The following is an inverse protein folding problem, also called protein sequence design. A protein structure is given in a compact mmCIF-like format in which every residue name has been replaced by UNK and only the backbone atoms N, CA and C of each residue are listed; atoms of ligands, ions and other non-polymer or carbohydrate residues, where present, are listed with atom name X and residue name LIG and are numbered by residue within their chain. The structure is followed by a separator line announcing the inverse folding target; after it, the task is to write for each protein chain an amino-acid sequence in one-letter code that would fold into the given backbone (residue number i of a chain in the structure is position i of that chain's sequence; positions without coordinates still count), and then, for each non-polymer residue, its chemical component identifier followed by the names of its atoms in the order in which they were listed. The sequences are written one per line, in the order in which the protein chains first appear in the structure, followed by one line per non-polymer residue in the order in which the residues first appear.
data_IF_774307910864
#
_entry.id   IF_774307910864
#
_cell.length_a   1.000
_cell.length_b   1.000
_cell.length_c   1.000
_cell.angle_alpha   90.00
_cell.angle_beta   90.00
_cell.angle_gamma   90.00
#
_symmetry.space_group_name_H-M   'P 1'
#
loop_
_entity.id
_entity.type
_entity.pdbx_description
1 polymer ?
#
# COMPACT_ATOMS: atom_id res chain seq x y z
N UNK A 1 -6.23 31.81 -39.34
CA UNK A 1 -5.18 30.71 -39.78
C UNK A 1 -5.12 29.40 -39.42
N UNK A 2 -5.43 28.59 -39.95
CA UNK A 2 -5.43 27.23 -39.61
C UNK A 2 -4.07 26.76 -39.72
N UNK A 3 -3.43 26.04 -38.84
CA UNK A 3 -2.17 25.36 -38.25
C UNK A 3 -2.45 24.25 -39.24
N UNK A 4 -1.59 24.44 -40.15
CA UNK A 4 -1.44 23.03 -40.90
C UNK A 4 -1.14 21.91 -40.58
N UNK A 5 -2.21 21.01 -39.91
CA UNK A 5 -1.76 20.00 -39.94
C UNK A 5 -1.08 18.91 -40.45
N UNK A 6 0.35 18.87 -40.47
CA UNK A 6 0.60 17.61 -41.03
C UNK A 6 0.21 16.35 -40.31
N UNK A 7 -0.48 15.45 -41.91
CA UNK A 7 -0.71 14.04 -41.28
C UNK A 7 0.21 12.97 -40.76
N UNK A 8 0.42 12.25 -39.42
CA UNK A 8 1.02 11.27 -39.29
C UNK A 8 0.71 10.27 -40.32
N UNK A 9 2.02 9.41 -40.53
CA UNK A 9 1.70 8.16 -41.18
C UNK A 9 1.42 7.33 -41.10
N UNK A 10 0.31 6.17 -41.26
CA UNK A 10 -0.05 5.39 -41.22
C UNK A 10 0.93 4.54 -39.97
N UNK A 11 2.12 4.23 -40.26
CA UNK A 11 3.05 3.51 -39.83
C UNK A 11 3.30 4.28 -38.11
N UNK A 12 3.21 5.37 -38.29
CA UNK A 12 3.50 6.17 -36.89
C UNK A 12 2.07 5.76 -36.04
N UNK A 13 1.03 6.04 -36.71
CA UNK A 13 -0.20 5.80 -36.56
C UNK A 13 -0.66 4.60 -35.60
N UNK A 14 -0.17 3.76 -35.88
CA UNK A 14 -0.21 2.65 -36.04
C UNK A 14 0.74 2.18 -34.38
N UNK A 15 2.10 2.93 -34.62
CA UNK A 15 3.13 2.72 -33.44
C UNK A 15 2.39 3.31 -31.64
N UNK A 16 1.72 4.70 -32.49
CA UNK A 16 1.10 5.66 -31.32
C UNK A 16 -0.24 4.46 -30.40
N UNK A 17 -0.60 3.72 -31.55
CA UNK A 17 -2.20 3.74 -30.77
C UNK A 17 -1.93 2.05 -30.63
N UNK A 18 -1.61 1.28 -31.08
CA UNK A 18 -0.92 -0.09 -30.40
C UNK A 18 0.16 -0.66 -29.98
N UNK A 19 0.90 -0.58 -30.50
CA UNK A 19 2.61 -0.79 -29.99
C UNK A 19 2.77 -0.42 -29.05
N UNK A 20 2.49 1.30 -28.88
CA UNK A 20 3.26 1.51 -27.58
C UNK A 20 2.31 1.23 -26.69
N UNK A 21 1.08 1.40 -26.35
CA UNK A 21 0.42 0.44 -25.30
C UNK A 21 0.98 -0.47 -24.89
N UNK A 22 0.79 -1.62 -25.66
CA UNK A 22 1.65 -3.31 -25.70
C UNK A 22 2.65 -3.18 -25.45
N UNK A 23 3.52 -2.84 -25.56
CA UNK A 23 5.17 -2.73 -25.14
C UNK A 23 4.96 -2.51 -23.87
N UNK A 24 4.68 -0.84 -23.49
CA UNK A 24 4.87 -0.46 -21.98
C UNK A 24 3.82 -1.72 -20.84
N UNK A 25 2.81 -1.74 -21.01
CA UNK A 25 2.02 -3.42 -20.60
C UNK A 25 2.87 -4.54 -20.52
N UNK A 26 3.92 -4.89 -20.99
CA UNK A 26 4.95 -5.77 -20.83
C UNK A 26 5.97 -5.72 -19.14
N UNK A 27 5.95 -4.07 -18.97
CA UNK A 27 6.78 -3.95 -17.97
C UNK A 27 5.92 -4.36 -16.72
N UNK A 28 4.52 -3.94 -16.88
CA UNK A 28 3.29 -4.25 -16.09
C UNK A 28 3.21 -5.86 -15.84
N UNK A 29 3.06 -6.40 -16.87
CA UNK A 29 3.83 -8.24 -16.95
C UNK A 29 4.42 -8.10 -16.08
N UNK A 30 5.81 -7.83 -16.44
CA UNK A 30 7.32 -8.54 -15.58
C UNK A 30 6.64 -7.98 -14.20
N UNK A 31 6.35 -6.99 -13.64
CA UNK A 31 6.84 -6.27 -12.50
C UNK A 31 5.56 -7.05 -11.78
N UNK A 32 4.28 -7.20 -12.29
CA UNK A 32 3.59 -8.01 -11.27
C UNK A 32 3.77 -9.58 -11.18
N UNK A 33 3.97 -10.46 -12.51
CA UNK A 33 4.43 -11.55 -12.20
C UNK A 33 5.97 -11.52 -11.44
N UNK A 34 6.53 -10.63 -10.79
CA UNK A 34 8.19 -10.91 -10.38
C UNK A 34 7.57 -10.45 -8.96
N UNK A 35 6.90 -9.40 -8.35
CA UNK A 35 6.08 -9.20 -7.14
C UNK A 35 5.25 -10.51 -6.65
N UNK A 36 4.57 -11.36 -7.77
CA UNK A 36 3.66 -12.60 -7.18
C UNK A 36 5.02 -13.66 -6.85
N UNK A 37 5.73 -13.52 -7.85
CA UNK A 37 6.79 -14.32 -7.44
C UNK A 37 7.49 -14.33 -6.20
N UNK A 38 8.30 -13.10 -6.11
CA UNK A 38 9.17 -13.01 -5.13
C UNK A 38 8.57 -12.68 -4.06
N UNK A 39 7.47 -12.35 -3.67
CA UNK A 39 7.00 -12.23 -2.25
C UNK A 39 5.77 -13.45 -1.90
N UNK A 40 4.97 -13.77 -2.63
CA UNK A 40 4.04 -14.62 -2.38
C UNK A 40 4.53 -16.37 -2.70
N UNK A 41 5.73 -16.53 -3.52
CA UNK A 41 6.48 -17.46 -3.83
C UNK A 41 5.59 -18.32 -4.90
N UNK A 42 4.21 -17.46 -5.65
CA UNK A 42 3.49 -18.17 -6.72
C UNK A 42 3.19 -17.29 -7.65
N UNK A 43 2.85 -17.50 -8.57
CA UNK A 43 2.18 -16.91 -9.78
C UNK A 43 1.03 -17.16 -9.81
N UNK A 44 -0.62 -15.85 -9.90
CA UNK A 44 -1.53 -15.64 -9.99
C UNK A 44 -1.78 -14.73 -10.97
N UNK A 45 -2.62 -15.42 -12.35
CA UNK A 45 -3.15 -14.54 -13.40
C UNK A 45 -3.87 -13.25 -13.28
N UNK A 46 -4.75 -13.37 -12.33
CA UNK A 46 -5.30 -12.12 -11.65
C UNK A 46 -4.98 -10.95 -11.50
N UNK A 47 -3.69 -11.12 -10.79
CA UNK A 47 -2.95 -9.33 -10.82
C UNK A 47 -2.67 -8.96 -11.52
N UNK A 48 -2.11 -10.41 -12.52
CA UNK A 48 -1.04 -10.23 -13.72
C UNK A 48 -2.02 -9.24 -14.48
N UNK A 49 -2.95 -9.55 -15.30
CA UNK A 49 -3.96 -9.26 -15.84
C UNK A 49 -4.63 -8.25 -15.76
N UNK A 50 -5.14 -8.02 -13.83
CA UNK A 50 -5.60 -6.45 -13.65
C UNK A 50 -4.46 -5.51 -14.22
N UNK A 51 -2.98 -5.62 -13.83
CA UNK A 51 -2.15 -4.63 -14.18
C UNK A 51 -1.74 -4.46 -15.13
N UNK A 52 -1.71 -5.33 -16.51
CA UNK A 52 -1.84 -5.48 -17.92
C UNK A 52 -2.88 -4.43 -18.72
N UNK A 53 -3.82 -5.41 -18.19
CA UNK A 53 -5.24 -4.34 -18.71
C UNK A 53 -5.11 -3.21 -18.12
N UNK A 54 -5.07 -2.55 -17.15
CA UNK A 54 -5.40 -1.16 -16.44
C UNK A 54 -4.20 -0.41 -17.19
N UNK A 55 -2.71 -1.03 -17.62
CA UNK A 55 -1.91 -0.05 -18.18
C UNK A 55 -2.60 0.23 -19.47
N UNK A 56 -2.59 -0.85 -20.66
CA UNK A 56 -3.11 -0.81 -21.92
C UNK A 56 -4.34 0.07 -21.68
N UNK A 57 -5.60 0.20 -21.19
CA UNK A 57 -5.92 1.06 -20.82
C UNK A 57 -5.95 2.53 -20.75
N UNK A 58 -5.06 2.63 -19.72
CA UNK A 58 -4.66 3.93 -19.52
C UNK A 58 -4.22 4.50 -20.45
N UNK A 59 -3.20 3.84 -20.83
CA UNK A 59 -2.16 4.29 -21.96
C UNK A 59 -2.81 4.49 -23.24
N UNK A 60 -3.56 3.32 -23.69
CA UNK A 60 -4.43 3.40 -25.06
C UNK A 60 -5.70 4.70 -25.18
N UNK A 61 -6.32 4.96 -24.32
CA UNK A 61 -6.99 6.19 -23.75
C UNK A 61 -6.40 7.10 -23.93
N UNK A 62 -5.12 7.82 -23.14
CA UNK A 62 -4.41 9.07 -23.31
C UNK A 62 -4.22 9.65 -25.19
N UNK A 63 -3.21 7.85 -25.51
CA UNK A 63 -2.85 8.39 -27.39
C UNK A 63 -4.24 8.49 -27.77
N UNK A 64 -5.13 7.86 -27.83
CA UNK A 64 -6.36 7.71 -28.97
C UNK A 64 -7.04 8.81 -28.91
N UNK A 65 -7.32 9.16 -27.31
CA UNK A 65 -7.83 10.49 -27.26
C UNK A 65 -6.68 11.91 -27.50
N UNK A 66 -5.62 11.68 -27.89
CA UNK A 66 -4.83 12.90 -28.20
C UNK A 66 -4.68 12.39 -29.35
N UNK A 67 -4.91 11.59 -30.29
CA UNK A 67 -5.23 11.40 -31.57
C UNK A 67 -6.57 11.47 -32.25
N UNK A 68 -7.49 12.58 -32.01
CA UNK A 68 -8.91 12.50 -32.33
C UNK A 68 -8.93 13.27 -33.64
N UNK A 69 -7.97 14.11 -33.61
CA UNK A 69 -7.77 15.33 -35.25
C UNK A 69 -7.44 14.53 -36.40
N UNK A 70 -6.74 13.14 -36.05
CA UNK A 70 -6.43 12.54 -36.85
C UNK A 70 -7.34 11.31 -37.68
N UNK A 71 -8.16 10.88 -36.29
CA UNK A 71 -9.49 9.95 -36.25
C UNK A 71 -10.30 10.95 -37.88
N UNK A 72 -10.54 12.15 -37.20
CA UNK A 72 -11.79 12.88 -38.33
C UNK A 72 -10.61 13.30 -39.64
N UNK A 73 -9.64 13.61 -39.31
CA UNK A 73 -8.84 13.87 -41.24
C UNK A 73 -8.87 12.10 -41.57
N UNK A 74 -9.18 10.99 -41.03
CA UNK A 74 -9.03 9.87 -41.89
C UNK A 74 -10.24 9.44 -42.47
N UNK A 75 -11.33 10.08 -41.27
CA UNK A 75 -12.91 10.25 -41.99
C UNK A 75 -13.36 11.15 -42.83
N UNK A 76 -12.55 12.60 -42.91
CA UNK A 76 -12.59 13.25 -44.34
C UNK A 76 -12.08 13.00 -45.52
N UNK A 77 -10.69 12.30 -45.31
CA UNK A 77 -10.07 11.83 -46.27
C UNK A 77 -10.42 10.72 -47.04
N UNK A 78 -11.39 9.69 -46.27
CA UNK A 78 -11.86 8.49 -46.84
C UNK A 78 -10.37 7.37 -46.64
N UNK A 79 -9.07 7.58 -45.79
CA UNK A 79 -8.49 7.04 -45.87
C UNK A 79 -8.19 5.66 -45.04
N UNK A 80 -8.89 4.50 -46.05
CA UNK A 80 -9.16 3.12 -45.24
C UNK A 80 -7.82 2.66 -44.37
N UNK A 81 -6.69 2.91 -44.57
CA UNK A 81 -5.98 2.16 -43.54
C UNK A 81 -5.84 2.92 -41.99
N UNK A 82 -5.65 4.29 -42.35
CA UNK A 82 -6.21 4.91 -40.61
C UNK A 82 -7.04 4.75 -40.48
N UNK A 83 -8.51 4.05 -41.04
CA UNK A 83 -9.47 4.11 -40.35
C UNK A 83 -9.68 2.64 -40.09
N UNK A 84 -8.92 1.64 -40.43
CA UNK A 84 -8.35 0.49 -40.07
C UNK A 84 -7.77 0.43 -38.61
N UNK A 85 -6.82 1.23 -38.46
CA UNK A 85 -5.79 1.42 -36.88
C UNK A 85 -6.78 1.70 -36.32
N UNK A 86 -7.53 3.06 -36.23
CA UNK A 86 -8.05 3.34 -35.09
C UNK A 86 -9.39 2.27 -35.08
N UNK A 87 -10.09 1.65 -35.88
CA UNK A 87 -10.69 0.13 -35.34
C UNK A 87 -10.28 -0.64 -34.78
N UNK A 88 -8.93 -0.96 -34.91
CA UNK A 88 -7.85 -2.04 -33.89
C UNK A 88 -7.60 -1.90 -32.75
N UNK A 89 -7.45 -0.27 -32.23
CA UNK A 89 -7.51 0.49 -31.31
C UNK A 89 -8.67 0.75 -30.40
N UNK A 90 -9.87 0.65 -31.17
CA UNK A 90 -10.57 0.45 -30.76
C UNK A 90 -10.94 -1.03 -30.13
N UNK A 91 -10.97 -1.98 -30.63
CA UNK A 91 -11.04 -3.15 -30.35
C UNK A 91 -9.79 -3.63 -28.97
N UNK A 92 -8.72 -3.27 -29.17
CA UNK A 92 -7.94 -3.57 -27.94
C UNK A 92 -8.21 -2.21 -27.15
N UNK A 93 -8.72 -1.66 -26.98
CA UNK A 93 -9.60 -0.55 -25.89
C UNK A 93 -10.50 -1.96 -25.39
N UNK A 94 -11.53 -2.57 -26.01
CA UNK A 94 -12.59 -2.64 -25.22
C UNK A 94 -12.37 -3.83 -25.19
N UNK A 95 -11.77 -5.14 -25.50
CA UNK A 95 -11.32 -6.35 -24.92
C UNK A 95 -10.38 -6.16 -24.07
N UNK A 96 -9.33 -5.24 -23.77
CA UNK A 96 -9.00 -4.88 -22.18
C UNK A 96 -9.35 -4.42 -21.42
N UNK A 97 -10.68 -3.66 -21.63
CA UNK A 97 -11.65 -2.97 -20.46
C UNK A 97 -12.87 -4.74 -20.05
N UNK A 98 -12.65 -5.27 -20.97
CA UNK A 98 -13.35 -6.95 -20.86
C UNK A 98 -13.08 -7.30 -20.20
N UNK A 99 -11.63 -7.94 -20.04
CA UNK A 99 -10.43 -8.58 -19.44
C UNK A 99 -10.16 -7.91 -18.14
N UNK A 100 -10.05 -6.86 -18.13
CA UNK A 100 -9.74 -5.99 -16.25
C UNK A 100 -11.41 -6.42 -15.56
N UNK A 101 -12.61 -6.18 -16.13
CA UNK A 101 -13.85 -6.47 -15.60
C UNK A 101 -14.23 -7.70 -15.54
N UNK A 102 -13.40 -8.67 -16.08
CA UNK A 102 -13.81 -10.12 -15.96
C UNK A 102 -12.38 -10.69 -14.80
N UNK A 103 -11.29 -10.21 -14.97
CA UNK A 103 -10.63 -10.22 -14.31
C UNK A 103 -10.71 -10.24 -12.32
N UNK A 104 -11.53 -8.67 -12.38
CA UNK A 104 -12.05 -7.75 -11.47
C UNK A 104 -12.87 -8.98 -10.74
N UNK A 105 -13.84 -9.32 -11.87
CA UNK A 105 -15.19 -10.08 -10.85
C UNK A 105 -14.96 -11.57 -10.31
N UNK A 106 -13.65 -11.80 -10.79
CA UNK A 106 -13.34 -13.50 -10.57
C UNK A 106 -12.37 -13.20 -8.89
N UNK A 107 -11.70 -11.73 -8.45
CA UNK A 107 -11.00 -10.98 -7.52
C UNK A 107 -11.65 -10.49 -6.44
N UNK A 108 -11.42 -10.48 -5.15
CA UNK A 108 -11.83 -10.13 -3.81
C UNK A 108 -12.37 -8.72 -4.18
N UNK A 109 -13.54 -8.20 -3.33
CA UNK A 109 -13.85 -7.38 -3.45
C UNK A 109 -13.36 -6.13 -2.94
N UNK A 110 -12.01 -6.40 -2.04
CA UNK A 110 -11.35 -5.45 -2.36
C UNK A 110 -10.06 -4.72 -2.96
N UNK A 111 -10.17 -5.53 -4.10
CA UNK A 111 -9.19 -5.63 -5.41
C UNK A 111 -9.71 -4.40 -5.94
N UNK A 112 -11.15 -4.55 -6.57
CA UNK A 112 -11.74 -2.96 -6.67
C UNK A 112 -11.24 -2.27 -6.76
N UNK A 113 -11.32 -2.02 -5.17
CA UNK A 113 -11.13 -0.71 -4.45
C UNK A 113 -9.45 -0.10 -4.61
N UNK A 114 -8.67 -1.44 -4.52
CA UNK A 114 -7.06 -0.50 -4.87
C UNK A 114 -6.89 -0.40 -6.16
N UNK A 115 -7.99 -1.01 -7.51
CA UNK A 115 -7.82 -0.75 -8.82
C UNK A 115 -8.21 1.17 -8.98
N UNK A 116 -9.92 1.10 -8.55
CA UNK A 116 -9.88 2.25 -8.55
C UNK A 116 -9.22 3.64 -7.84
N UNK A 117 -8.76 3.48 -6.52
CA UNK A 117 -7.78 4.57 -5.86
C UNK A 117 -6.20 4.65 -6.51
N UNK A 118 -5.57 3.33 -7.72
CA UNK A 118 -4.58 3.86 -7.90
C UNK A 118 -4.52 3.92 -9.47
N UNK A 119 -5.39 3.03 -10.38
CA UNK A 119 -6.03 3.07 -11.88
C UNK A 119 -6.96 4.17 -12.30
N UNK A 120 -7.68 4.24 -11.08
CA UNK A 120 -8.69 5.29 -11.51
C UNK A 120 -8.29 6.66 -11.87
N UNK A 121 -7.61 7.23 -11.10
CA UNK A 121 -7.01 8.55 -11.66
C UNK A 121 -6.25 8.52 -12.96
N UNK A 122 -5.58 7.41 -13.56
CA UNK A 122 -5.37 7.40 -14.88
C UNK A 122 -6.32 7.16 -15.94
N UNK A 123 -7.45 6.74 -15.75
CA UNK A 123 -8.27 6.45 -16.31
C UNK A 123 -9.15 7.94 -16.73
N UNK A 124 -8.87 8.81 -16.06
CA UNK A 124 -9.73 9.76 -15.78
C UNK A 124 -8.99 11.26 -15.83
N UNK A 125 -7.97 10.91 -16.53
CA UNK A 125 -6.74 12.08 -16.35
C UNK A 125 -6.80 13.36 -17.19
N UNK A 126 -7.64 13.26 -18.40
CA UNK A 126 -7.98 14.13 -19.40
C UNK A 126 -9.46 14.43 -19.13
N UNK A 127 -10.24 14.02 -18.04
CA UNK A 127 -11.89 14.16 -17.76
C UNK A 127 -11.49 15.76 -17.40
N UNK A 128 -12.11 16.85 -17.63
CA UNK A 128 -12.35 18.25 -16.67
C UNK A 128 -13.35 17.99 -15.87
N UNK A 129 -12.63 17.56 -14.55
CA UNK A 129 -13.22 17.19 -13.56
C UNK A 129 -14.13 18.69 -12.84
N UNK A 130 -14.05 19.65 -13.14
CA UNK A 130 -14.57 20.33 -12.24
C UNK A 130 -15.25 21.74 -13.13
N UNK A 131 -16.56 21.69 -13.33
CA UNK A 131 -16.91 22.61 -14.24
C UNK A 131 -17.66 23.56 -13.01
N UNK A 132 -17.22 24.48 -12.46
CA UNK A 132 -17.83 25.64 -11.00
C UNK A 132 -18.73 26.37 -11.93
N UNK A 133 -19.88 26.37 -12.09
CA UNK A 133 -21.11 26.56 -12.72
C UNK A 133 -21.51 27.84 -12.52
N UNK A 134 -21.53 28.47 -13.68
CA UNK A 134 -22.46 30.19 -13.50
C UNK A 134 -23.09 29.66 -14.79
N UNK A 135 -24.54 29.93 -14.83
CA UNK A 135 -25.34 29.75 -16.27
C UNK A 135 -25.11 31.24 -16.65
N UNK A 136 -24.66 31.03 -18.25
CA UNK A 136 -24.92 32.50 -19.11
C UNK A 136 -25.48 32.28 -20.30
N UNK A 137 -26.74 32.75 -19.89
CA UNK A 137 -27.85 33.37 -21.17
C UNK A 137 -26.83 33.59 -22.38
N UNK A 138 -27.14 33.39 -23.59
CA UNK A 138 -26.75 33.98 -25.00
C UNK A 138 -27.42 34.75 -24.77
N UNK A 139 -26.40 36.30 -25.20
CA UNK A 139 -26.84 37.55 -25.93
C UNK A 139 -25.87 37.80 -26.86
N UNK A 140 -25.73 37.92 -28.07
CA UNK A 140 -24.61 38.11 -29.07
C UNK A 140 -24.56 39.49 -28.52
N UNK A 141 -22.83 39.83 -28.78
CA UNK A 141 -22.32 41.35 -29.25
C UNK A 141 -21.08 40.67 -29.55
N UNK A 142 -20.52 41.55 -31.22
CA UNK A 142 -19.43 41.69 -30.86
C UNK A 142 -18.71 42.22 -30.99
N UNK A 143 -17.72 41.66 -30.56
CA UNK A 143 -16.12 43.10 -31.33
C UNK A 143 -15.09 42.90 -29.58
N UNK A 144 -13.57 42.41 -30.90
CA UNK A 144 -12.50 42.44 -29.78
C UNK A 144 -12.38 42.50 -28.13
N UNK A 145 -11.80 41.46 -27.07
CA UNK A 145 -10.65 40.91 -26.71
C UNK A 145 -10.21 40.00 -26.08
N UNK A 146 -8.71 38.80 -26.29
CA UNK A 146 -8.99 38.20 -25.73
C UNK A 146 -9.04 38.16 -24.28
N UNK A 147 -10.01 37.54 -23.54
CA UNK A 147 -10.17 37.37 -22.11
C UNK A 147 -9.47 35.73 -22.10
N UNK A 148 -8.81 35.60 -21.00
CA UNK A 148 -8.67 34.19 -20.97
C UNK A 148 -9.04 32.95 -20.74
N UNK A 149 -9.89 32.25 -21.57
CA UNK A 149 -10.36 30.64 -21.25
C UNK A 149 -9.96 30.30 -19.66
N UNK A 150 -10.75 30.22 -19.01
CA UNK A 150 -11.18 29.21 -17.76
C UNK A 150 -10.10 28.16 -17.98
N UNK A 151 -9.26 28.14 -17.58
CA UNK A 151 -8.59 26.50 -17.89
C UNK A 151 -9.07 25.44 -17.20
N UNK A 152 -9.55 24.11 -17.73
CA UNK A 152 -10.28 23.30 -16.68
C UNK A 152 -8.54 22.92 -16.18
N UNK A 153 -9.29 22.45 -15.13
CA UNK A 153 -8.18 21.27 -14.24
C UNK A 153 -8.29 20.41 -14.82
N UNK A 154 -6.91 20.12 -15.20
CA UNK A 154 -6.44 18.68 -15.62
C UNK A 154 -4.82 17.97 -14.73
N UNK A 155 -5.24 16.96 -14.35
CA UNK A 155 -3.81 16.84 -13.29
C UNK A 155 -2.43 16.81 -14.39
N UNK A 156 -2.75 16.61 -15.60
CA UNK A 156 -1.31 16.28 -16.91
C UNK A 156 -0.52 17.73 -16.45
N UNK A 157 -0.93 19.06 -16.37
CA UNK A 157 -0.91 20.47 -16.52
C UNK A 157 -0.04 21.07 -14.83
N UNK A 158 -0.43 19.91 -13.71
CA UNK A 158 0.41 20.18 -12.88
C UNK A 158 2.29 19.75 -12.97
N UNK A 159 2.95 20.80 -12.59
CA UNK A 159 4.30 20.65 -12.98
C UNK A 159 5.12 19.72 -12.68
N UNK A 160 5.48 18.53 -13.14
CA UNK A 160 6.16 17.66 -12.97
C UNK A 160 5.37 16.25 -12.28
N UNK A 161 4.37 16.36 -11.94
CA UNK A 161 3.22 15.44 -11.70
C UNK A 161 3.07 14.33 -12.19
N UNK A 162 2.91 14.43 -13.55
CA UNK A 162 3.26 13.46 -14.29
C UNK A 162 4.02 12.17 -14.09
N UNK A 163 4.95 12.41 -14.08
CA UNK A 163 5.98 11.28 -14.06
C UNK A 163 6.17 10.71 -12.60
N UNK A 164 5.65 11.87 -11.57
CA UNK A 164 5.61 11.14 -10.24
C UNK A 164 4.25 9.98 -10.07
N UNK A 165 3.41 10.42 -10.90
CA UNK A 165 2.14 9.82 -10.65
C UNK A 165 2.17 8.26 -11.16
N UNK A 166 2.87 8.58 -12.38
CA UNK A 166 3.06 7.53 -13.18
C UNK A 166 3.99 6.44 -12.47
N UNK A 167 4.72 6.78 -11.66
CA UNK A 167 5.58 6.04 -10.70
C UNK A 167 4.86 5.55 -9.75
N UNK A 168 3.94 5.85 -9.08
CA UNK A 168 2.70 5.71 -7.45
C UNK A 168 2.15 4.71 -8.23
N UNK A 169 1.34 5.01 -9.16
CA UNK A 169 -0.05 4.33 -9.81
C UNK A 169 1.13 2.46 -10.44
N UNK A 170 1.88 2.50 -10.84
CA UNK A 170 2.62 1.48 -11.53
C UNK A 170 3.65 0.72 -10.33
N UNK A 171 4.21 1.41 -9.74
CA UNK A 171 4.91 1.07 -8.60
C UNK A 171 4.46 0.37 -7.24
N UNK A 172 3.57 1.81 -6.28
CA UNK A 172 2.77 0.72 -5.44
C UNK A 172 1.63 0.46 -5.63
N UNK A 173 1.02 0.81 -7.21
CA UNK A 173 -0.73 0.30 -7.44
C UNK A 173 -0.41 -1.11 -7.94
N UNK A 174 0.48 -1.57 -8.59
CA UNK A 174 0.81 -2.72 -8.69
C UNK A 174 1.01 -3.65 -7.57
N UNK A 175 1.72 -3.33 -6.75
CA UNK A 175 1.92 -4.14 -5.37
C UNK A 175 0.83 -4.41 -4.57
N UNK A 176 -0.28 -3.23 -4.77
CA UNK A 176 -1.52 -2.96 -4.30
C UNK A 176 -2.11 -4.15 -4.69
N UNK A 177 -2.42 -4.34 -5.85
CA UNK A 177 -2.91 -5.53 -6.13
C UNK A 177 -2.74 -6.67 -6.27
N UNK A 178 -1.50 -6.99 -6.43
CA UNK A 178 -0.71 -8.54 -6.17
C UNK A 178 -1.22 -8.76 -4.43
N UNK A 179 -0.88 -8.16 -3.58
CA UNK A 179 -1.15 -8.05 -2.10
C UNK A 179 -2.58 -8.34 -1.92
N UNK A 180 -3.62 -7.53 -2.64
CA UNK A 180 -4.87 -7.57 -2.21
C UNK A 180 -5.31 -8.81 -2.89
N UNK A 181 -4.86 -9.88 -3.64
CA UNK A 181 -5.48 -11.17 -4.10
C UNK A 181 -4.53 -11.64 -3.30
N UNK A 182 -3.14 -12.00 -3.30
CA UNK A 182 -2.41 -12.86 -2.35
C UNK A 182 -2.24 -12.82 -0.86
N UNK A 183 -2.80 -11.81 -0.69
CA UNK A 183 -2.36 -11.70 1.04
C UNK A 183 -2.97 -12.55 1.87
N UNK A 184 -3.98 -12.77 1.55
CA UNK A 184 -5.59 -13.83 2.07
C UNK A 184 -4.85 -15.03 1.87
N UNK A 185 -4.46 -15.82 0.61
CA UNK A 185 -4.23 -16.92 0.57
C UNK A 185 -3.10 -17.77 1.14
N UNK A 186 -2.43 -16.56 1.79
CA UNK A 186 -0.91 -17.05 2.11
C UNK A 186 -0.59 -15.86 2.99
N UNK A 187 -0.32 -16.33 4.46
CA UNK A 187 0.45 -15.57 5.74
C UNK A 187 2.01 -15.34 5.48
N UNK A 188 2.09 -14.18 4.48
CA UNK A 188 3.73 -13.80 4.45
C UNK A 188 4.38 -15.04 5.33
N UNK A 189 5.31 -16.02 4.46
CA UNK A 189 5.90 -16.89 5.56
C UNK A 189 6.65 -16.75 6.18
N UNK A 190 6.73 -16.72 7.49
CA UNK A 190 7.16 -16.20 8.75
C UNK A 190 8.22 -17.10 8.80
N UNK A 191 9.56 -17.51 7.97
CA UNK A 191 10.50 -18.54 8.39
C UNK A 191 11.43 -18.58 7.14
N UNK A 192 11.76 -17.72 6.46
CA UNK A 192 13.45 -17.65 5.68
C UNK A 192 13.56 -15.69 5.48
N UNK A 193 14.57 -15.23 5.67
CA UNK A 193 15.08 -13.83 5.35
C UNK A 193 14.83 -14.12 4.00
N UNK A 194 13.50 -13.37 3.36
CA UNK A 194 13.23 -12.96 1.88
C UNK A 194 14.69 -12.24 1.77
N UNK A 195 15.27 -12.13 0.32
CA UNK A 195 16.04 -11.34 -0.39
C UNK A 195 15.02 -9.96 -0.46
N UNK A 196 13.68 -10.08 -0.44
CA UNK A 196 13.15 -8.93 -0.99
C UNK A 196 11.92 -8.84 0.57
N UNK A 197 12.39 -7.74 0.75
CA UNK A 197 11.35 -7.09 1.27
C UNK A 197 10.34 -6.64 1.01
N UNK A 198 9.01 -6.40 1.31
CA UNK A 198 7.62 -5.79 0.22
C UNK A 198 8.04 -3.97 0.19
N UNK A 199 8.53 -3.39 1.38
CA UNK A 199 8.57 -2.13 1.21
C UNK A 199 10.03 -1.38 0.66
N UNK A 200 10.98 -2.37 0.19
CA UNK A 200 11.91 -2.08 -0.75
C UNK A 200 11.58 -2.45 -2.29
N UNK A 201 10.96 -3.45 -2.55
CA UNK A 201 10.29 -3.47 -3.80
C UNK A 201 9.10 -2.27 -4.30
N UNK A 202 8.56 -1.92 -3.04
CA UNK A 202 7.73 -0.99 -3.49
C UNK A 202 8.51 0.50 -3.72
N UNK A 203 9.35 0.88 -2.82
CA UNK A 203 9.87 2.04 -3.08
C UNK A 203 10.93 2.17 -4.65
N UNK A 204 11.76 1.19 -4.96
CA UNK A 204 12.67 0.96 -5.86
C UNK A 204 11.71 0.98 -6.85
N UNK A 205 11.05 0.05 -6.56
CA UNK A 205 9.27 0.09 -8.28
C UNK A 205 8.89 1.39 -8.22
N UNK A 206 8.85 2.02 -7.52
CA UNK A 206 7.76 3.86 -8.15
C UNK A 206 9.28 4.15 -8.07
N UNK A 207 10.38 4.39 -8.05
CA UNK A 207 11.52 5.20 -8.47
C UNK A 207 11.59 4.76 -9.83
N UNK A 208 11.65 3.46 -9.75
CA UNK A 208 12.12 3.25 -11.13
C UNK A 208 11.27 3.62 -12.48
N UNK A 209 10.37 3.64 -11.85
CA UNK A 209 9.02 4.03 -12.88
C UNK A 209 9.10 5.74 -12.85
N UNK A 210 9.02 6.03 -11.90
CA UNK A 210 9.11 7.35 -12.22
C UNK A 210 10.21 8.10 -12.68
N UNK A 211 11.77 7.47 -12.43
CA UNK A 211 12.74 7.95 -13.31
C UNK A 211 12.49 7.72 -15.29
N UNK A 212 11.76 6.14 -15.61
CA UNK A 212 11.65 5.80 -16.67
C UNK A 212 10.70 7.08 -17.14
N UNK A 213 9.67 7.45 -16.63
CA UNK A 213 8.92 8.16 -17.09
C UNK A 213 9.07 9.91 -17.38
N UNK A 214 10.58 9.93 -16.48
CA UNK A 214 11.20 11.26 -16.75
C UNK A 214 12.14 11.47 -18.32
N UNK A 215 12.49 9.85 -18.44
CA UNK A 215 13.60 9.40 -19.49
C UNK A 215 12.25 9.20 -20.43
N UNK A 216 11.24 9.12 -20.73
CA UNK A 216 10.25 9.43 -21.83
C UNK A 216 10.23 11.16 -22.21
N UNK A 217 10.01 11.80 -20.99
CA UNK A 217 10.13 13.29 -21.56
C UNK A 217 11.39 13.92 -21.84
N UNK A 218 12.46 12.94 -21.29
CA UNK A 218 13.66 14.06 -21.87
C UNK A 218 13.88 13.24 -23.81
N UNK A 219 13.36 12.64 -24.27
CA UNK A 219 13.55 12.34 -25.42
C UNK A 219 12.61 13.24 -26.44
N UNK A 220 10.98 13.64 -25.85
CA UNK A 220 10.60 14.30 -26.54
C UNK A 220 10.84 15.67 -25.85
N UNK A 221 11.65 16.36 -25.09
CA UNK A 221 11.88 17.44 -25.00
C UNK A 221 12.02 18.87 -25.37
N UNK A 222 12.39 18.45 -26.97
CA UNK A 222 11.89 19.11 -27.87
C UNK A 222 10.44 19.70 -27.91
N UNK A 223 9.60 19.01 -28.50
CA UNK A 223 8.77 19.07 -28.80
C UNK A 223 7.41 19.94 -27.30
N UNK A 224 7.98 19.00 -26.03
CA UNK A 224 7.75 19.76 -25.29
C UNK A 224 7.81 21.27 -24.88
N UNK A 225 8.77 21.43 -24.91
CA UNK A 225 9.33 23.09 -25.13
C UNK A 225 8.83 23.63 -25.73
N UNK A 226 8.28 23.42 -27.25
CA UNK A 226 7.65 24.53 -28.31
C UNK A 226 5.98 24.59 -27.66
N UNK A 227 5.76 23.37 -27.00
CA UNK A 227 4.33 23.19 -26.28
C UNK A 227 3.99 23.94 -24.84
N UNK A 228 5.13 23.99 -24.47
CA UNK A 228 5.41 24.84 -23.21
C UNK A 228 4.59 23.21 -22.08
N UNK A 229 5.37 22.43 -22.66
CA UNK A 229 4.15 21.37 -21.14
C UNK A 229 5.51 21.09 -20.34
N UNK A 230 5.18 21.12 -19.07
CA UNK A 230 5.63 21.30 -17.92
C UNK A 230 6.20 20.10 -17.23
N UNK A 231 7.33 19.39 -18.06
CA UNK A 231 7.93 18.43 -18.31
C UNK A 231 8.86 18.25 -17.16
N UNK A 232 9.82 16.91 -16.04
CA UNK A 232 10.68 17.63 -15.59
C UNK A 232 11.82 18.24 -16.41
N UNK A 233 11.95 17.45 -17.68
CA UNK A 233 13.08 18.26 -18.61
C UNK A 233 13.23 19.47 -18.67
N UNK A 234 11.78 20.22 -18.94
CA UNK A 234 11.32 21.79 -19.26
C UNK A 234 11.60 22.87 -18.10
N UNK A 235 10.94 21.77 -17.00
CA UNK A 235 11.06 22.94 -16.02
C UNK A 235 12.55 22.62 -15.38
N UNK A 236 13.63 21.84 -15.87
CA UNK A 236 14.84 22.26 -15.41
C UNK A 236 15.65 22.98 -16.85
N UNK A 237 15.48 23.30 -17.79
CA UNK A 237 15.42 24.24 -18.94
C UNK A 237 16.64 23.06 -19.45
N UNK A 238 16.90 21.89 -19.13
CA UNK A 238 18.11 20.95 -19.73
C UNK A 238 18.27 20.02 -19.77
N UNK A 239 18.35 19.42 -20.24
CA UNK A 239 18.54 17.40 -20.83
C UNK A 239 19.27 16.88 -19.80
N UNK A 240 20.31 18.06 -20.23
CA UNK A 240 22.24 17.75 -19.07
C UNK A 240 21.56 17.21 -17.25
N UNK A 241 20.68 18.76 -17.46
CA UNK A 241 20.28 18.79 -15.40
C UNK A 241 19.59 17.69 -15.10
N UNK A 242 18.48 17.18 -16.26
CA UNK A 242 17.69 16.15 -15.94
C UNK A 242 18.36 15.10 -15.22
N UNK A 243 19.30 14.40 -16.42
CA UNK A 243 20.09 12.97 -16.74
C UNK A 243 21.15 12.95 -15.10
N UNK A 244 21.49 14.41 -14.64
CA UNK A 244 22.04 14.67 -13.53
C UNK A 244 21.71 14.47 -12.27
N UNK A 245 20.15 14.36 -12.50
CA UNK A 245 19.14 14.53 -11.35
C UNK A 245 18.62 12.97 -11.52
N UNK A 246 18.44 12.28 -12.55
CA UNK A 246 18.57 10.70 -12.69
C UNK A 246 18.83 10.02 -12.18
N UNK A 247 20.60 10.49 -12.67
CA UNK A 247 21.86 9.88 -11.76
C UNK A 247 21.60 9.58 -10.16
N UNK A 248 22.05 11.04 -9.94
CA UNK A 248 21.67 11.35 -8.21
C UNK A 248 20.51 10.09 -7.77
N UNK A 249 19.18 10.74 -8.14
CA UNK A 249 18.62 9.56 -7.69
C UNK A 249 18.74 8.12 -7.97
N UNK A 250 19.36 7.71 -8.63
CA UNK A 250 19.84 5.96 -9.14
C UNK A 250 20.62 5.51 -8.26
N UNK A 251 22.04 7.00 -8.03
CA UNK A 251 22.64 6.26 -6.99
C UNK A 251 22.53 6.67 -5.84
N UNK A 252 21.78 7.14 -5.32
CA UNK A 252 20.81 7.42 -3.90
C UNK A 252 19.96 5.93 -3.48
N UNK A 253 19.55 5.24 -4.55
CA UNK A 253 18.56 4.21 -4.30
C UNK A 253 19.95 3.10 -4.26
N UNK A 254 20.66 3.02 -4.63
CA UNK A 254 22.06 2.25 -4.57
C UNK A 254 22.53 2.08 -3.39
N UNK A 255 23.03 3.36 -2.85
CA UNK A 255 23.64 3.43 -1.20
C UNK A 255 22.68 2.68 -0.41
N UNK A 256 21.83 3.47 -0.38
CA UNK A 256 20.12 2.79 0.67
C UNK A 256 19.70 1.32 0.42
N UNK A 257 20.23 0.67 -0.65
CA UNK A 257 19.67 -0.10 -0.75
C UNK A 257 20.95 -1.68 -1.53
N UNK A 258 22.22 -1.12 -0.85
CA UNK A 258 23.65 -1.54 -0.96
C UNK A 258 23.77 -3.26 -0.74
N UNK A 259 22.68 -3.34 0.19
CA UNK A 259 22.76 -5.35 0.60
C UNK A 259 21.54 -6.02 -0.11
N UNK A 260 20.90 -5.26 -0.91
CA UNK A 260 20.17 -6.01 -1.76
C UNK A 260 20.59 -5.82 -3.60
N UNK A 261 21.32 -6.61 -3.75
CA UNK A 261 22.35 -6.65 -5.01
C UNK A 261 21.01 -6.60 -6.53
N UNK A 262 19.67 -6.70 -6.66
CA UNK A 262 19.10 -6.43 -7.47
C UNK A 262 18.63 -5.25 -7.61
N UNK A 263 18.60 -4.58 -5.88
CA UNK A 263 18.09 -3.22 -6.44
C UNK A 263 19.86 -2.49 -7.02
N UNK A 264 20.90 -2.70 -6.77
CA UNK A 264 22.00 -2.28 -7.12
C UNK A 264 22.06 -2.50 -8.86
N UNK A 265 22.17 -3.42 -9.39
CA UNK A 265 21.98 -3.89 -10.44
C UNK A 265 20.97 -3.17 -11.14
N UNK A 266 19.73 -2.87 -11.06
CA UNK A 266 18.88 -2.82 -11.83
C UNK A 266 18.90 -0.88 -11.64
N UNK A 267 19.85 -0.61 -10.88
CA UNK A 267 19.93 0.80 -10.50
C UNK A 267 21.05 1.59 -11.93
N UNK A 268 22.12 0.52 -11.90
CA UNK A 268 23.28 0.86 -12.05
C UNK A 268 22.63 1.06 -14.06
N UNK A 269 22.39 -0.06 -13.94
CA UNK A 269 21.41 0.08 -15.19
C UNK A 269 20.68 1.12 -16.25
N UNK A 270 19.93 1.55 -15.09
CA UNK A 270 18.98 2.36 -15.25
C UNK A 270 20.09 3.49 -15.41
N UNK A 271 21.38 3.98 -14.74
CA UNK A 271 21.61 4.78 -14.71
C UNK A 271 22.62 4.36 -16.03
N UNK A 272 23.18 3.55 -16.55
CA UNK A 272 23.87 3.91 -17.46
C UNK A 272 23.24 4.07 -18.89
N UNK A 273 21.55 3.52 -18.47
CA UNK A 273 20.49 4.02 -19.87
C UNK A 273 20.36 5.63 -19.90
N UNK A 274 20.49 6.07 -18.82
CA UNK A 274 19.99 7.53 -18.96
C UNK A 274 21.31 8.43 -19.54
N UNK A 275 22.48 7.79 -19.57
CA UNK A 275 23.55 8.23 -20.52
C UNK A 275 23.63 7.86 -21.32
N UNK A 276 23.04 6.50 -21.57
CA UNK A 276 23.60 5.90 -23.43
C UNK A 276 22.35 6.74 -24.32
N UNK A 277 20.63 6.78 -23.62
CA UNK A 277 19.80 6.93 -24.46
C UNK A 277 19.92 8.80 -24.58
N UNK A 278 19.82 9.06 -25.82
CA UNK A 278 19.65 10.75 -26.04
C UNK A 278 18.24 10.70 -27.00
N UNK A 279 18.12 12.35 -27.24
CA UNK A 279 17.30 12.76 -27.91
C UNK A 279 17.06 12.18 -29.92
N UNK A 280 18.30 12.31 -29.93
CA UNK A 280 18.38 11.78 -31.18
C UNK A 280 18.37 9.72 -31.21
N UNK A 281 17.92 9.22 -30.40
CA UNK A 281 17.68 7.65 -29.98
C UNK A 281 16.37 7.62 -30.56
N UNK A 282 16.83 6.06 -31.42
CA UNK A 282 15.41 5.61 -31.67
C UNK A 282 14.25 5.36 -30.80
N UNK A 283 13.00 5.64 -31.16
CA UNK A 283 12.10 5.49 -29.88
C UNK A 283 11.37 3.83 -29.21
N UNK A 284 12.08 2.82 -30.02
CA UNK A 284 12.32 1.30 -29.64
C UNK A 284 13.45 1.41 -28.60
N UNK A 285 14.57 1.77 -28.67
CA UNK A 285 15.54 2.11 -27.56
C UNK A 285 14.74 2.14 -26.61
N UNK A 286 14.04 3.59 -26.37
CA UNK A 286 13.36 3.90 -25.06
C UNK A 286 12.75 3.02 -24.55
N UNK A 287 11.73 2.10 -25.17
CA UNK A 287 11.10 1.18 -25.09
C UNK A 287 12.17 -0.17 -24.36
N UNK A 288 12.98 -0.34 -24.50
CA UNK A 288 14.16 -0.63 -23.78
C UNK A 288 14.04 -0.84 -22.39
N UNK A 289 14.01 0.24 -22.18
CA UNK A 289 14.39 1.14 -20.92
C UNK A 289 13.18 0.29 -20.39
N UNK A 290 12.22 0.28 -20.03
CA UNK A 290 10.74 -0.30 -19.56
C UNK A 290 11.28 -1.67 -19.18
N UNK A 291 12.27 -2.24 -19.71
CA UNK A 291 12.34 -4.00 -19.64
C UNK A 291 13.85 -4.05 -18.42
N UNK A 292 14.01 -2.80 -17.83
CA UNK A 292 14.86 -3.06 -17.13
C UNK A 292 14.74 -4.24 -15.82
N UNK A 293 13.50 -3.84 -15.59
CA UNK A 293 12.88 -4.87 -14.56
C UNK A 293 12.66 -6.04 -15.18
N UNK A 294 12.21 -6.18 -16.49
CA UNK A 294 12.40 -7.66 -16.86
C UNK A 294 13.93 -8.69 -16.95
N UNK A 295 14.63 -8.34 -17.12
CA UNK A 295 16.24 -8.62 -17.53
C UNK A 295 16.40 -9.21 -15.75
N UNK A 296 16.23 -7.89 -14.91
CA UNK A 296 16.95 -8.42 -13.53
C UNK A 296 15.57 -9.32 -12.53
N UNK A 297 14.35 -9.15 -13.22
CA UNK A 297 13.68 -10.53 -12.80
C UNK A 297 13.79 -11.97 -13.28
N UNK A 298 14.23 -11.68 -15.13
CA UNK A 298 14.83 -12.83 -15.34
C UNK A 298 16.11 -13.64 -14.95
N UNK A 299 17.17 -12.67 -14.30
CA UNK A 299 18.09 -13.25 -13.70
C UNK A 299 17.83 -13.58 -12.21
N UNK A 300 17.17 -13.20 -11.66
CA UNK A 300 16.99 -12.70 -10.04
C UNK A 300 15.77 -13.64 -9.30
N UNK A 301 14.58 -13.60 -10.58
CA UNK A 301 13.60 -14.37 -10.20
C UNK A 301 13.32 -15.56 -10.04
N UNK A 302 14.12 -16.78 -10.24
CA UNK A 302 14.61 -17.76 -9.74
C UNK A 302 14.79 -17.89 -8.30
N UNK A 303 13.47 -18.93 -7.67
CA UNK A 303 13.60 -18.91 -6.86
C UNK A 303 14.61 -19.75 -5.99
N UNK A 304 15.76 -19.00 -5.03
CA UNK A 304 16.49 -20.17 -4.64
C UNK A 304 16.09 -21.17 -3.77
N UNK A 305 16.18 -22.18 -3.91
CA UNK A 305 15.93 -22.92 -3.07
C UNK A 305 16.65 -23.57 -2.14
N UNK A 306 15.91 -24.18 -1.18
CA UNK A 306 16.62 -24.17 0.16
C UNK A 306 16.88 -26.11 0.14
N UNK A 307 18.58 -26.54 0.53
CA UNK A 307 18.59 -27.97 0.76
C UNK A 307 17.76 -28.01 2.18
N UNK A 308 17.43 -29.60 2.12
CA UNK A 308 16.72 -29.95 2.76
C UNK A 308 17.57 -30.80 4.07
N UNK A 309 18.51 -31.35 3.75
CA UNK A 309 19.64 -31.70 4.83
C UNK A 309 20.48 -30.55 5.26
N UNK A 310 21.00 -29.73 4.34
CA UNK A 310 21.94 -28.73 5.08
C UNK A 310 21.48 -27.11 5.53
N UNK A 311 20.38 -27.14 5.04
CA UNK A 311 19.43 -25.94 5.11
C UNK A 311 20.19 -24.62 3.96
N UNK A 312 21.51 -24.81 3.04
CA UNK A 312 21.94 -23.77 2.37
C UNK A 312 20.98 -23.75 1.27
N UNK A 313 21.47 -22.49 0.75
CA UNK A 313 20.65 -22.04 -0.46
C UNK A 313 21.08 -22.72 -2.17
N UNK A 314 19.98 -22.91 -3.03
CA UNK A 314 20.57 -23.92 -4.15
C UNK A 314 19.88 -23.03 -5.23
N UNK A 315 21.18 -22.55 -6.06
CA UNK A 315 20.67 -21.61 -7.24
C UNK A 315 19.94 -23.24 -8.42
N UNK A 316 19.47 -21.94 -8.72
CA UNK A 316 18.54 -22.83 -10.92
C UNK A 316 19.64 -23.45 -11.27
N UNK A 317 19.51 -24.76 -11.43
CA UNK A 317 20.06 -25.75 -12.48
C UNK A 317 21.46 -26.11 -11.42
N UNK A 318 21.44 -26.66 -10.45
CA UNK A 318 22.27 -27.07 -9.11
C UNK A 318 21.30 -27.93 -8.21
N UNK A 319 21.87 -28.91 -7.55
CA UNK A 319 21.25 -29.97 -6.98
C UNK A 319 20.68 -30.96 -7.87
N UNK A 320 19.87 -31.79 -6.79
CA UNK A 320 18.87 -33.20 -7.05
C UNK A 320 17.80 -32.92 -6.65
N UNK A 321 16.97 -33.10 -6.79
CA UNK A 321 15.32 -33.67 -6.26
C UNK A 321 14.98 -35.01 -6.06
N UNK A 322 14.85 -35.57 -4.93
CA UNK A 322 14.96 -36.34 -4.43
C UNK A 322 13.07 -36.94 -4.05
N UNK A 323 11.99 -37.12 -4.62
CA UNK A 323 10.88 -37.52 -4.48
C UNK A 323 11.08 -38.70 -3.67
N UNK A 324 10.47 -39.10 -2.43
CA UNK A 324 10.44 -40.67 -1.84
C UNK A 324 8.64 -41.34 -1.94
N UNK A 325 8.48 -42.12 -1.46
CA UNK A 325 7.37 -43.15 -1.59
C UNK A 325 6.23 -42.59 -0.87
N UNK A 326 6.28 -41.39 0.32
CA UNK A 326 5.38 -40.65 0.90
C UNK A 326 5.01 -39.12 0.35
N UNK A 327 5.40 -39.26 -1.43
CA UNK A 327 5.07 -37.84 -2.21
C UNK A 327 6.06 -36.77 -1.41
N UNK A 328 7.33 -37.31 -0.29
CA UNK A 328 7.84 -35.82 0.10
C UNK A 328 8.85 -35.64 -0.53
N UNK A 329 9.31 -34.14 -1.14
CA UNK A 329 9.57 -33.79 -1.87
C UNK A 329 11.18 -33.22 -0.97
N UNK A 330 12.46 -33.72 -1.24
CA UNK A 330 13.67 -33.32 -0.63
C UNK A 330 14.67 -32.72 -1.73
N UNK A 331 15.08 -31.78 -1.26
CA UNK A 331 15.93 -31.24 -2.54
C UNK A 331 17.68 -30.95 -1.71
N UNK A 332 18.72 -31.89 -2.58
CA UNK A 332 20.08 -31.45 -1.93
C UNK A 332 20.93 -30.43 -3.15
N UNK A 333 21.55 -29.84 -2.67
CA UNK A 333 22.44 -28.97 -3.35
C UNK A 333 24.06 -29.87 -3.63
N UNK A 334 24.19 -30.53 -2.94
CA UNK A 334 25.31 -31.66 -3.60
C UNK A 334 25.09 -33.01 -3.11
N UNK A 335 26.27 -33.48 -4.19
CA UNK A 335 25.34 -35.41 -3.57
C UNK A 335 26.56 -35.58 -2.33
N UNK A 336 26.88 -35.05 -1.45
CA UNK A 336 27.25 -35.02 -0.08
C UNK A 336 25.70 -35.48 0.48
N UNK A 337 25.09 -34.08 0.30
CA UNK A 337 23.48 -34.12 1.09
C UNK A 337 22.65 -35.15 0.89
N UNK A 338 22.84 -35.48 -0.47
CA UNK A 338 22.22 -36.63 -0.84
C UNK A 338 22.81 -37.90 -0.08
N UNK A 339 23.76 -37.99 -0.20
CA UNK A 339 24.54 -38.85 0.18
C UNK A 339 23.98 -39.39 1.73
N UNK A 340 24.55 -38.37 2.39
CA UNK A 340 23.86 -38.29 3.42
C UNK A 340 22.79 -38.69 4.26
N UNK A 341 21.69 -38.31 3.47
CA UNK A 341 20.15 -38.31 3.36
C UNK A 341 20.15 -39.69 3.29
N UNK A 342 20.26 -40.47 2.24
CA UNK A 342 20.20 -41.51 1.95
C UNK A 342 20.91 -42.43 3.07
N UNK A 343 21.78 -42.41 3.88
CA UNK A 343 22.88 -43.16 4.72
C UNK A 343 21.68 -42.65 6.03
N UNK A 344 20.34 -42.11 5.59
CA UNK A 344 20.00 -41.77 6.97
C UNK A 344 20.41 -41.08 8.28
N UNK A 345 21.18 -40.30 8.22
CA UNK A 345 22.22 -39.08 8.95
C UNK A 345 21.11 -37.96 9.40
N UNK A 346 21.32 -37.79 10.44
CA UNK A 346 20.57 -36.37 11.28
C UNK A 346 20.99 -35.19 10.63
N UNK A 347 20.75 -34.30 10.20
CA UNK A 347 21.44 -33.60 9.92
C UNK A 347 21.53 -32.43 11.57
N UNK A 348 20.83 -32.97 13.23
CA UNK A 348 21.04 -32.39 13.82
C UNK A 348 22.87 -32.78 14.51
N UNK A 349 23.05 -33.60 14.67
CA UNK A 349 24.13 -34.28 14.33
C UNK A 349 25.60 -34.02 13.43
N UNK A 350 25.00 -33.20 12.60
CA UNK A 350 26.16 -32.99 11.53
C UNK A 350 26.21 -31.08 11.56
N UNK A 351 27.52 -30.97 12.42
CA UNK A 351 28.13 -29.47 12.94
C UNK A 351 28.53 -28.11 11.60
N UNK A 352 28.35 -28.86 10.33
CA UNK A 352 28.87 -27.60 9.47
C UNK A 352 26.60 -26.94 8.98
N UNK A 353 25.71 -28.17 9.17
CA UNK A 353 24.14 -27.96 8.81
C UNK A 353 23.66 -26.83 9.72
N UNK A 354 23.08 -26.07 8.79
CA UNK A 354 22.54 -24.97 9.66
C UNK A 354 21.44 -25.09 10.74
N UNK A 355 21.06 -26.36 10.40
CA UNK A 355 20.21 -26.89 11.77
C UNK A 355 21.22 -26.97 12.78
N UNK A 356 22.04 -27.78 13.13
CA UNK A 356 23.32 -27.91 13.88
C UNK A 356 23.37 -26.78 14.87
N UNK A 357 24.09 -25.59 13.21
CA UNK A 357 24.17 -24.01 14.00
C UNK A 357 23.35 -23.69 15.34
N UNK A 358 22.06 -23.41 14.43
CA UNK A 358 20.89 -23.09 14.99
C UNK A 358 20.45 -23.83 16.61
N UNK A 359 20.35 -24.86 16.74
CA UNK A 359 20.67 -26.02 17.60
C UNK A 359 21.17 -25.34 18.85
N UNK A 360 22.46 -25.17 18.57
CA UNK A 360 23.73 -25.06 19.32
C UNK A 360 23.93 -23.54 19.76
N UNK A 361 22.69 -22.50 19.45
CA UNK A 361 23.28 -21.25 19.44
C UNK A 361 24.45 -20.75 18.62
N UNK A 362 24.71 -21.03 17.47
CA UNK A 362 26.32 -20.93 16.80
C UNK A 362 25.83 -19.41 16.03
N UNK A 363 25.93 -18.06 15.69
CA UNK A 363 25.68 -17.36 15.02
C UNK A 363 24.30 -16.43 15.69
N UNK A 364 24.05 -16.58 16.52
CA UNK A 364 22.67 -15.73 16.86
C UNK A 364 23.30 -14.67 17.58
N UNK A 365 23.01 -13.56 17.18
CA UNK A 365 24.17 -12.17 17.63
C UNK A 365 22.76 -11.52 17.93
N UNK A 366 22.02 -11.24 18.07
CA UNK A 366 20.61 -10.24 18.92
C UNK A 366 19.30 -11.24 19.05
N UNK A 367 18.96 -11.86 19.80
CA UNK A 367 17.62 -11.85 20.32
C UNK A 367 17.10 -11.47 21.08
N UNK A 368 16.65 -9.60 21.28
CA UNK A 368 16.06 -8.74 21.83
C UNK A 368 15.55 -9.87 22.26
N UNK A 369 15.34 -10.21 23.87
CA UNK A 369 14.14 -10.88 24.09
C UNK A 369 13.11 -9.46 24.73
N UNK A 370 12.04 -9.97 23.75
CA UNK A 370 10.84 -8.44 23.89
C UNK A 370 10.66 -8.85 25.76
N UNK A 371 10.93 -8.04 26.07
CA UNK A 371 10.20 -7.53 27.68
C UNK A 371 8.85 -7.45 27.46
N UNK A 372 7.74 -7.78 27.55
CA UNK A 372 6.69 -7.29 27.71
C UNK A 372 6.20 -6.91 28.38
N UNK A 373 6.77 -5.55 28.73
CA UNK A 373 5.46 -4.49 29.84
C UNK A 373 4.18 -4.95 29.89
N UNK A 374 3.96 -5.51 31.17
CA UNK A 374 2.33 -6.27 31.22
C UNK A 374 2.04 -4.93 31.68
N UNK A 375 0.92 -3.65 30.93
CA UNK A 375 0.55 -2.29 31.67
C UNK A 375 -0.94 -2.90 31.81
N UNK A 376 -1.28 -3.16 32.91
CA UNK A 376 -2.80 -3.16 33.47
C UNK A 376 -3.21 -1.86 33.73
N UNK A 377 -4.14 -1.56 32.46
CA UNK A 377 -5.42 -0.39 32.16
C UNK A 377 -6.05 -0.84 33.01
N UNK A 378 -6.56 -0.35 34.16
CA UNK A 378 -7.64 -0.05 35.10
C UNK A 378 -8.91 0.64 34.75
N UNK A 379 -9.71 0.03 34.31
CA UNK A 379 -11.35 0.72 33.93
C UNK A 379 -11.99 0.68 35.04
N UNK A 380 -12.57 2.25 35.45
CA UNK A 380 -13.63 2.22 36.49
C UNK A 380 -15.04 2.39 36.00
N UNK A 381 -15.31 1.53 36.91
CA UNK A 381 -17.03 1.48 36.00
C UNK A 381 -18.22 2.48 37.38
N UNK A 382 -19.09 3.12 37.11
CA UNK A 382 -20.10 3.21 37.52
C UNK A 382 -20.78 2.02 38.82
N UNK A 383 -21.22 2.31 39.97
CA UNK A 383 -21.59 1.21 40.37
C UNK A 383 -23.41 2.00 40.68
N UNK A 384 -23.73 0.44 40.35
CA UNK A 384 -25.97 1.00 40.45
C UNK A 384 -26.20 2.13 41.42
N UNK A 385 -26.91 2.82 41.14
CA UNK A 385 -27.34 3.82 41.33
C UNK A 385 -26.57 5.59 41.67
N UNK A 386 -25.38 5.25 41.21
CA UNK A 386 -24.56 6.11 41.11
C UNK A 386 -23.37 6.69 39.78
N UNK A 387 -23.64 7.11 39.37
CA UNK A 387 -22.38 7.66 37.66
C UNK A 387 -21.23 7.48 38.53
N UNK A 388 -20.38 7.67 37.33
CA UNK A 388 -18.83 7.60 37.57
C UNK A 388 -18.37 9.35 37.75
N UNK A 389 -19.37 10.69 37.07
CA UNK A 389 -18.97 11.69 37.58
C UNK A 389 -19.80 12.13 39.11
N UNK A 390 -21.29 11.01 39.45
CA UNK A 390 -20.96 11.56 40.84
C UNK A 390 -20.43 11.20 42.09
N UNK A 391 -19.44 10.24 41.55
CA UNK A 391 -18.62 9.49 42.41
C UNK A 391 -17.48 9.88 42.92
N UNK A 392 -16.55 10.57 41.49
CA UNK A 392 -15.61 11.70 41.27
C UNK A 392 -15.90 12.78 42.03
N UNK A 393 -17.31 13.53 41.70
CA UNK A 393 -17.82 15.24 42.37
C UNK A 393 -18.03 14.72 43.91
N UNK A 394 -18.30 13.80 44.52
CA UNK A 394 -18.17 13.55 45.83
C UNK A 394 -16.75 13.03 46.76
N UNK A 395 -15.98 12.30 45.91
CA UNK A 395 -14.31 12.24 46.11
C UNK A 395 -13.78 13.36 46.47
N UNK A 396 -14.10 14.64 45.53
CA UNK A 396 -13.43 15.66 45.32
C UNK A 396 -13.98 16.43 46.09
N UNK A 397 -14.90 16.64 46.78
CA UNK A 397 -15.66 17.69 47.96
C UNK A 397 -15.00 17.72 48.76
N UNK A 398 -14.08 19.49 48.73
CA UNK A 398 -12.83 19.65 49.94
C UNK A 398 -13.53 19.29 51.24
N UNK A 399 -12.71 19.42 52.45
CA UNK A 399 -13.31 19.02 53.59
C UNK A 399 -14.10 20.24 54.35
N UNK A 400 -13.85 21.16 53.93
CA UNK A 400 -14.41 22.61 53.79
C UNK A 400 -16.09 22.83 53.67
N UNK A 401 -16.52 21.88 52.88
CA UNK A 401 -17.74 22.06 51.90
C UNK A 401 -18.23 20.96 52.77
N UNK A 402 -18.04 19.93 52.80
CA UNK A 402 -18.32 18.71 53.66
C UNK A 402 -18.84 19.11 55.38
N UNK A 403 -17.59 20.04 55.73
CA UNK A 403 -18.23 20.35 57.09
C UNK A 403 -19.30 21.54 57.65
N UNK A 404 -19.35 22.30 56.24
CA UNK A 404 -20.66 23.43 55.95
C UNK A 404 -21.96 22.50 55.65
N UNK A 405 -22.07 21.89 55.02
CA UNK A 405 -22.87 20.80 54.81
C UNK A 405 -23.40 20.17 56.03
N UNK A 406 -22.74 19.96 56.61
CA UNK A 406 -22.95 18.89 58.13
C UNK A 406 -23.38 20.03 59.27
N UNK A 407 -22.80 21.49 59.46
CA UNK A 407 -22.88 22.38 60.05
C UNK A 407 -24.64 22.84 60.06
N UNK A 408 -24.88 23.60 58.84
CA UNK A 408 -26.38 23.77 57.75
C UNK A 408 -27.45 22.70 58.25
N UNK A 409 -27.27 21.26 57.81
CA UNK A 409 -27.93 20.20 57.97
C UNK A 409 -27.75 20.11 59.40
N UNK A 410 -27.36 20.06 60.46
CA UNK A 410 -27.73 20.21 62.02
C UNK A 410 -28.65 21.52 62.45
N UNK A 411 -28.16 22.56 61.77
CA UNK A 411 -28.80 23.70 62.16
C UNK A 411 -30.56 23.06 61.45
N UNK A 412 -30.86 23.01 60.56
CA UNK A 412 -31.89 22.37 60.32
C UNK A 412 -32.71 20.87 60.95
N UNK A 413 -31.90 20.61 60.89
CA UNK A 413 -32.64 19.22 61.70
C UNK A 413 -32.87 19.70 63.33
N UNK A 414 -32.01 20.81 63.83
CA UNK A 414 -32.08 21.82 65.22
C UNK A 414 -33.62 22.90 65.24
N UNK A 415 -33.65 23.29 63.86
CA UNK A 415 -34.63 24.19 63.76
C UNK A 415 -36.16 23.08 63.63
N UNK A 416 -35.88 21.99 63.13
CA UNK A 416 -37.67 21.26 62.85
C UNK A 416 -37.57 20.31 64.23
N UNK A 417 -36.67 20.32 65.57
CA UNK A 417 -37.13 19.83 66.42
C UNK A 417 -37.63 20.93 67.81
N UNK A 418 -37.27 21.82 67.90
CA UNK A 418 -37.56 23.13 68.26
C UNK A 418 -38.92 22.75 67.77
N UNK A 419 -38.89 23.28 66.55
CA UNK A 419 -41.22 23.40 66.10
C UNK A 419 -41.71 22.47 66.44
N UNK A 420 -41.13 21.34 66.75
CA UNK A 420 -42.11 19.97 67.22
C UNK A 420 -41.70 19.59 68.58
N UNK A 421 -40.88 20.52 69.38
CA UNK A 421 -41.16 20.29 70.60
C UNK A 421 -41.89 21.76 71.20
N UNK A 422 -41.88 23.28 70.61
CA UNK A 422 -42.99 24.10 71.01
C UNK A 422 -44.13 23.34 70.67
N UNK A 423 -44.74 22.16 70.06
CA UNK A 423 -45.81 21.67 69.51
C UNK A 423 -46.42 20.54 70.55
N UNK A 424 -45.14 20.26 72.04
CA UNK A 424 -45.30 19.44 73.03
C UNK A 424 -45.90 19.48 74.15
N UNK A 425 -45.21 20.85 74.65
CA UNK A 425 -45.33 21.55 75.58
C UNK A 425 -46.86 21.54 76.45
N UNK A 426 -47.74 20.62 75.81
CA UNK A 426 -49.27 21.60 76.47
C UNK A 426 -49.82 20.52 76.32
N UNK A 427 -49.49 19.13 77.35
CA UNK A 427 -50.28 18.24 78.35
C UNK A 427 -49.42 17.49 79.18
N UNK A 428 -49.34 17.86 80.61
CA UNK A 428 -48.65 17.48 81.22
C UNK A 428 -49.44 16.02 82.46
N UNK A 429 -48.28 15.52 83.47
CA UNK A 429 -49.43 14.11 84.38
C UNK A 429 -49.55 12.68 84.13
N UNK A 430 -49.32 12.06 85.35
CA UNK A 430 -47.98 11.35 85.93
C UNK A 430 -48.20 9.75 85.92
N UNK A 431 -46.57 9.38 86.38
CA UNK A 431 -46.41 7.66 86.68
C UNK A 431 -47.00 7.04 87.79
N UNK A 432 -46.98 5.75 87.89
CA UNK A 432 -47.20 5.05 88.83
C UNK A 432 -46.04 3.75 88.52
N UNK A 433 -45.40 3.09 90.04
CA UNK A 433 -44.33 3.18 89.99
C UNK A 433 -43.74 0.86 90.09
N UNK A 434 -42.68 1.04 90.67
CA UNK A 434 -41.70 -0.24 90.34
C UNK A 434 -41.66 -1.36 91.81
N UNK A 435 -40.66 -2.61 90.90
CA UNK A 435 -40.06 -3.30 92.07
C UNK A 435 -39.03 -4.12 91.52
N UNK A 436 -37.10 -3.83 91.80
CA UNK A 436 -36.52 -4.28 92.43
C UNK A 436 -36.49 -5.59 92.93
N UNK A 437 -35.54 -6.71 92.56
CA UNK A 437 -34.13 -6.31 92.72
C UNK A 437 -33.58 -8.15 92.25
N UNK A 438 -32.39 -8.29 92.48
CA UNK A 438 -31.42 -8.08 91.34
C UNK A 438 -30.18 -9.67 90.83
N UNK A 439 -30.04 -9.43 89.91
CA UNK A 439 -28.62 -10.68 89.02
C UNK A 439 -27.82 -11.14 90.02
N UNK A 440 -27.20 -11.79 89.98
CA UNK A 440 -25.48 -12.40 89.83
C UNK A 440 -25.45 -13.91 89.41
N UNK A 441 -25.17 -13.55 87.87
CA UNK A 441 -23.88 -14.14 87.41
C UNK A 441 -22.50 -15.39 87.89
N UNK A 442 -22.26 -15.98 87.35
CA UNK A 442 -21.07 -15.84 85.97
C UNK A 442 -20.76 -17.48 85.78
N UNK A 443 -20.60 -17.94 84.62
CA UNK A 443 -19.88 -18.41 84.30
C UNK A 443 -19.16 -19.81 84.28
N UNK A 444 -19.63 -21.03 83.50
CA UNK A 444 -18.98 -22.00 82.71
C UNK A 444 -18.88 -23.42 83.42
N UNK A 445 -20.00 -23.96 82.30
CA UNK A 445 -19.14 -24.94 81.85
C UNK A 445 -20.10 -26.18 80.59
N UNK A 446 -19.14 -26.39 80.08
CA UNK A 446 -19.16 -27.41 79.11
C UNK A 446 -20.30 -27.34 77.79
N UNK A 447 -20.60 -27.19 76.65
CA UNK A 447 -19.74 -27.65 75.61
C UNK A 447 -20.21 -28.96 75.33
N UNK A 448 -20.88 -29.23 73.71
CA UNK A 448 -20.59 -30.22 73.23
C UNK A 448 -21.49 -30.41 72.26
N UNK A 449 -21.23 -30.82 70.65
CA UNK A 449 -21.74 -31.49 69.66
C UNK A 449 -22.77 -30.32 68.94
N UNK A 450 -22.44 -30.51 67.76
CA UNK A 450 -22.08 -31.15 66.13
C UNK A 450 -23.27 -31.28 65.44
N UNK A 451 -22.46 -30.94 64.26
CA UNK A 451 -21.47 -30.66 63.36
C UNK A 451 -21.97 -30.86 61.67
N UNK A 452 -21.33 -30.58 60.37
CA UNK A 452 -21.17 -30.28 59.41
C UNK A 452 -21.36 -28.68 58.60
#
# INVERSE_FOLDING_TARGET
MATQFAPLTPHKLKDELLTHPLMLSIGSLSLSTFMSRSIYGMIDWRPVLICVASDILAIGMDHYFDQEPMQLYALKTSNSEMTAIFKQAKVLLFSSAALLLFALAVSPPWTWLMVTIFFGPAFIWDFKLLIFGGKRQQKKTQQSDEKPVKKAFSIKRIPGMKAVLIGIIRGCGTFAIVNSILARSLPIASSSPSIWNPTQIIIWSTINRACHAVMADVRDFHEDWEKQVPTIPVLLKSVFRTKVLLSAIHLLTTILYSYNPYIVFASLYATVLVWFLNENSPRGLYRLSFHSQTLTALLYGGKLEIDSFSGYRIYPSKGRLFVRGDNKIFRFATSKNESLFLQRKNPRKIAWTQVYRRMHKKGITEEVAKKRSRRTVKHQRGIVGADLAAIAARRNQTAAIRAQQRTSAIQKAKAEKKAKEDKKEKTTKPRAPVSSAPRVSKQQMKGGKGGR
#
